data_IF_567885006370
#
_entry.id   IF_567885006370
#
_cell.length_a   1.000
_cell.length_b   1.000
_cell.length_c   1.000
_cell.angle_alpha   90.00
_cell.angle_beta   90.00
_cell.angle_gamma   90.00
#
_symmetry.space_group_name_H-M   'P 1'
#
loop_
_entity.id
_entity.type
_entity.pdbx_description
1 polymer ?
#
# COMPACT_ATOMS: atom_id res chain seq x y z
N UNK A 1 3.68 11.38 -18.59
CA UNK A 1 2.28 11.52 -18.57
C UNK A 1 2.38 12.90 -17.83
N UNK A 2 2.11 13.89 -18.58
CA UNK A 2 1.67 14.65 -17.10
C UNK A 2 0.96 15.07 -15.97
N UNK A 3 1.45 15.39 -14.82
CA UNK A 3 1.47 15.12 -13.51
C UNK A 3 -0.66 15.91 -13.42
N UNK A 4 -0.92 17.04 -14.01
CA UNK A 4 -2.04 17.24 -14.31
C UNK A 4 -3.28 16.38 -14.88
N UNK A 5 -2.86 15.52 -15.84
CA UNK A 5 -3.79 14.55 -16.17
C UNK A 5 -4.42 13.13 -15.53
N UNK A 6 -3.37 12.83 -14.68
CA UNK A 6 -3.10 11.65 -13.69
C UNK A 6 -4.18 12.32 -12.51
N UNK A 7 -4.05 13.34 -11.83
CA UNK A 7 -4.64 14.01 -10.58
C UNK A 7 -6.48 14.25 -11.01
N UNK A 8 -6.47 14.88 -12.26
CA UNK A 8 -7.81 14.78 -13.22
C UNK A 8 -8.76 13.77 -13.17
N UNK A 9 -7.79 12.59 -13.65
CA UNK A 9 -8.49 11.55 -13.59
C UNK A 9 -8.34 10.33 -12.08
N UNK A 10 -7.79 10.80 -11.07
CA UNK A 10 -8.01 10.44 -10.03
C UNK A 10 -9.06 11.17 -9.10
N UNK A 11 -9.57 12.31 -9.20
CA UNK A 11 -10.67 12.98 -9.44
C UNK A 11 -11.99 12.53 -9.84
N UNK A 12 -11.41 12.33 -11.27
CA UNK A 12 -13.19 11.65 -12.08
C UNK A 12 -13.61 10.48 -11.40
N UNK A 13 -12.68 9.48 -10.82
CA UNK A 13 -12.62 8.56 -9.56
C UNK A 13 -13.07 8.23 -8.76
N UNK A 14 -13.32 9.66 -7.81
CA UNK A 14 -13.90 9.74 -6.68
C UNK A 14 -12.92 10.59 -5.32
N UNK A 15 -11.51 10.20 -5.90
CA UNK A 15 -10.04 10.54 -5.18
C UNK A 15 -10.42 11.64 -5.02
N UNK A 16 -9.52 12.35 -3.47
CA UNK A 16 -9.55 13.16 -2.88
C UNK A 16 -8.27 13.85 -2.67
N UNK A 17 -7.25 14.75 -2.85
CA UNK A 17 -6.39 15.24 -2.39
C UNK A 17 -5.85 15.14 -0.46
N UNK A 18 -4.74 14.41 -0.41
CA UNK A 18 -3.44 14.64 -1.39
C UNK A 18 -3.60 13.32 -2.16
N UNK A 19 -2.78 13.51 -3.48
CA UNK A 19 -2.91 12.04 -4.18
C UNK A 19 -1.88 10.93 -3.98
N UNK A 20 -0.73 11.69 -3.15
CA UNK A 20 0.80 10.70 -3.35
C UNK A 20 0.69 10.77 -1.25
N UNK A 21 -0.30 10.91 -0.93
CA UNK A 21 -0.64 9.85 0.59
C UNK A 21 -1.49 9.49 1.35
N UNK A 22 -1.31 8.95 2.06
CA UNK A 22 -2.16 8.22 2.67
C UNK A 22 -3.67 9.09 3.21
N UNK A 23 -4.60 8.72 3.04
CA UNK A 23 -6.23 9.42 3.42
C UNK A 23 -6.44 8.47 4.89
N UNK A 24 -5.57 7.69 5.51
CA UNK A 24 -5.68 6.87 6.23
C UNK A 24 -4.04 7.12 7.55
N UNK A 25 -4.48 7.30 8.61
CA UNK A 25 -3.07 7.74 9.76
C UNK A 25 -2.34 5.99 9.52
N UNK A 26 -1.37 6.30 9.35
CA UNK A 26 -0.48 5.25 9.80
C UNK A 26 -0.30 4.71 11.21
N UNK A 27 -0.40 3.21 11.53
CA UNK A 27 -0.62 2.92 12.36
C UNK A 27 0.58 2.85 13.19
N UNK A 28 0.35 2.86 14.51
CA UNK A 28 1.43 3.31 15.76
C UNK A 28 2.03 1.99 16.06
N UNK A 29 3.48 2.22 15.24
CA UNK A 29 4.78 1.49 15.43
C UNK A 29 4.85 1.38 14.24
N UNK A 30 4.46 1.85 13.21
CA UNK A 30 4.78 1.66 11.52
C UNK A 30 4.82 3.11 11.26
N UNK A 31 6.01 2.98 9.75
CA UNK A 31 6.33 4.19 9.17
C UNK A 31 5.62 4.04 7.41
N UNK A 32 5.76 5.20 6.53
CA UNK A 32 5.68 4.85 5.14
C UNK A 32 3.97 5.59 5.40
N UNK A 33 3.20 4.98 4.17
CA UNK A 33 1.87 5.25 3.64
C UNK A 33 1.73 6.23 2.55
N UNK A 34 3.00 6.57 2.18
CA UNK A 34 3.38 7.17 0.43
C UNK A 34 2.86 6.35 -0.67
N UNK A 35 1.79 6.93 -1.26
CA UNK A 35 1.01 6.43 -2.58
C UNK A 35 2.17 6.61 -3.82
N UNK A 36 2.20 5.51 -4.62
CA UNK A 36 3.24 5.67 -5.61
C UNK A 36 2.33 4.69 -7.11
N UNK A 37 2.08 5.24 -7.90
CA UNK A 37 0.99 5.30 -8.97
C UNK A 37 3.03 4.14 -9.82
N UNK A 38 2.42 2.99 -10.17
CA UNK A 38 3.54 1.83 -10.14
C UNK A 38 3.32 1.57 -12.00
N UNK A 39 1.93 2.65 -12.63
CA UNK A 39 1.89 2.69 -14.11
C UNK A 39 0.56 1.92 -14.53
N UNK A 40 0.02 2.82 -15.38
CA UNK A 40 -1.76 2.41 -15.88
C UNK A 40 -2.77 3.04 -14.32
N UNK A 41 -3.15 2.33 -14.55
CA UNK A 41 -4.16 2.19 -12.72
C UNK A 41 -4.09 1.92 -11.92
N UNK A 42 -2.76 1.56 -11.91
CA UNK A 42 -1.91 0.72 -10.93
C UNK A 42 -1.34 1.48 -9.44
N UNK A 43 -2.40 1.64 -8.26
CA UNK A 43 -1.23 2.21 -7.01
C UNK A 43 -1.01 1.18 -6.45
N UNK A 44 0.14 2.15 -5.65
CA UNK A 44 0.99 0.68 -4.55
C UNK A 44 0.95 1.69 -3.27
N UNK A 45 1.16 1.59 -2.17
CA UNK A 45 1.19 2.01 -0.68
C UNK A 45 2.39 1.17 -0.40
N UNK A 46 3.21 1.77 0.26
CA UNK A 46 4.10 1.72 1.43
C UNK A 46 4.42 1.55 2.00
N UNK A 47 4.45 0.49 3.49
CA UNK A 47 4.49 0.44 4.96
C UNK A 47 5.16 -0.17 5.08
N UNK A 48 6.31 -0.02 6.41
CA UNK A 48 7.17 -0.74 6.89
C UNK A 48 6.68 -0.56 8.29
N UNK A 49 7.28 -1.08 9.22
CA UNK A 49 7.38 -1.59 10.36
C UNK A 49 8.71 -0.66 11.05
N UNK A 50 9.55 -0.95 10.23
CA UNK A 50 11.16 -0.28 11.17
C UNK A 50 11.33 1.29 10.88
N UNK A 51 11.62 2.25 11.64
CA UNK A 51 12.01 3.52 11.13
C UNK A 51 13.04 3.78 9.86
N UNK A 52 13.04 4.43 9.45
CA UNK A 52 14.09 4.86 8.34
C UNK A 52 15.42 4.68 8.90
N UNK A 53 16.40 3.70 8.69
CA UNK A 53 17.72 3.46 9.34
C UNK A 53 17.68 1.63 9.38
N UNK A 54 16.64 1.28 9.92
CA UNK A 54 16.70 0.35 10.52
C UNK A 54 16.12 -1.19 9.57
N UNK A 55 16.76 -1.16 8.38
CA UNK A 55 16.05 -1.98 7.47
C UNK A 55 16.20 -3.31 7.47
N UNK A 56 17.15 -3.97 8.15
CA UNK A 56 17.46 -5.42 8.86
C UNK A 56 16.61 -6.18 9.58
N UNK A 57 15.52 -5.43 10.48
CA UNK A 57 14.70 -5.79 11.74
C UNK A 57 13.69 -6.38 10.73
N UNK A 58 12.55 -6.17 10.00
CA UNK A 58 11.66 -5.65 9.59
C UNK A 58 10.78 -6.13 8.47
N UNK A 59 9.67 -5.90 8.26
CA UNK A 59 8.40 -6.56 7.20
C UNK A 59 8.09 -4.67 6.88
N UNK A 60 8.39 -5.23 5.09
CA UNK A 60 7.69 -4.07 4.80
C UNK A 60 6.52 -5.00 3.55
N UNK A 61 5.90 -3.77 3.57
CA UNK A 61 3.75 -4.46 2.87
C UNK A 61 4.16 -3.37 1.88
N UNK A 62 4.10 -3.74 0.79
CA UNK A 62 3.23 -2.86 -0.70
C UNK A 62 1.49 -3.79 -1.07
N UNK A 63 1.30 -2.63 -0.73
CA UNK A 63 -0.21 -2.93 -0.92
C UNK A 63 -0.62 -1.98 -2.41
N UNK A 64 -1.39 -2.81 -3.28
CA UNK A 64 -1.50 -2.90 -4.85
C UNK A 64 -3.24 -2.81 -4.77
N UNK A 65 -3.20 -1.67 -5.70
CA UNK A 65 -4.92 -1.27 -5.92
C UNK A 65 -4.85 -0.98 -7.40
N UNK A 66 -6.29 -1.60 -8.03
CA UNK A 66 -6.22 -0.61 -9.64
C UNK A 66 -7.54 -0.05 -9.55
N UNK A 67 -7.33 1.10 -9.57
CA UNK A 67 -8.03 2.69 -9.32
C UNK A 67 -9.07 2.67 -11.05
N UNK A 68 -9.03 1.98 -11.74
CA UNK A 68 -9.65 2.19 -12.85
C UNK A 68 -11.15 0.45 -13.25
N UNK A 69 -10.57 -0.38 -12.76
CA UNK A 69 -11.40 -2.11 -12.99
C UNK A 69 -11.02 -2.79 -11.13
N UNK A 70 -12.50 -2.78 -10.66
CA UNK A 70 -13.00 -3.58 -9.38
C UNK A 70 -11.71 -2.95 -8.37
N UNK A 71 -12.76 -2.93 -7.25
CA UNK A 71 -12.00 -2.20 -6.07
C UNK A 71 -11.57 -3.03 -5.15
N UNK A 72 -10.32 -3.76 -5.40
CA UNK A 72 -9.49 -4.51 -5.32
C UNK A 72 -8.24 -4.45 -4.94
N UNK A 73 -7.81 -4.93 -3.41
CA UNK A 73 -7.26 -4.23 -2.55
C UNK A 73 -6.19 -5.79 -2.54
N UNK A 74 -4.69 -5.63 -3.11
CA UNK A 74 -3.73 -6.15 -2.62
C UNK A 74 -2.79 -6.11 -2.20
N UNK A 75 -2.30 -7.31 -1.10
CA UNK A 75 -0.88 -7.06 -0.13
C UNK A 75 0.15 -8.28 -0.71
N UNK A 76 1.06 -7.93 -0.83
CA UNK A 76 2.41 -8.45 -0.80
C UNK A 76 3.26 -8.13 0.34
N UNK A 77 3.66 -8.45 1.14
CA UNK A 77 4.65 -8.69 2.52
C UNK A 77 6.07 -9.17 2.10
N UNK A 78 7.23 -8.59 2.52
CA UNK A 78 8.60 -8.89 2.09
C UNK A 78 9.10 -8.91 3.98
N UNK A 79 9.93 -9.78 3.41
CA UNK A 79 10.39 -9.79 4.98
C UNK A 79 12.44 -9.40 4.90
N UNK A 80 13.38 -8.70 5.56
CA UNK A 80 14.37 -8.58 5.16
C UNK A 80 15.30 -10.15 5.13
N UNK A 81 15.97 -10.87 4.20
CA UNK A 81 17.07 -11.65 4.20
C UNK A 81 18.31 -11.54 4.73
N UNK A 82 19.16 -11.34 5.65
CA UNK A 82 20.49 -11.92 5.82
C UNK A 82 21.34 -12.17 5.00
N UNK A 83 21.21 -13.39 4.52
CA UNK A 83 22.24 -13.93 4.09
C UNK A 83 22.13 -13.21 2.39
N UNK A 84 21.26 -12.56 1.83
CA UNK A 84 20.77 -12.18 0.20
C UNK A 84 21.08 -10.47 0.59
N UNK A 85 20.81 -10.28 1.84
CA UNK A 85 21.23 -8.65 2.36
C UNK A 85 20.02 -7.57 1.69
N UNK A 86 18.89 -8.25 1.48
CA UNK A 86 17.53 -7.73 0.74
C UNK A 86 16.70 -8.27 0.89
N UNK A 87 15.33 -7.31 0.83
CA UNK A 87 14.11 -8.19 0.81
C UNK A 87 13.56 -9.22 -0.08
N UNK A 88 13.37 -10.14 0.55
CA UNK A 88 12.65 -11.33 0.19
C UNK A 88 11.06 -11.13 0.15
N UNK A 89 10.30 -12.06 -1.09
CA UNK A 89 9.11 -12.22 -0.92
C UNK A 89 8.89 -12.89 0.31
N UNK A 90 7.76 -12.66 1.07
CA UNK A 90 7.20 -13.85 2.14
C UNK A 90 6.25 -14.64 1.93
N UNK A 91 6.21 -14.76 0.31
CA UNK A 91 5.18 -15.67 -0.13
C UNK A 91 3.47 -16.02 0.26
N UNK A 92 2.99 -14.44 1.17
CA UNK A 92 2.22 -14.22 1.26
C UNK A 92 1.12 -12.86 0.36
N UNK A 93 0.00 -13.43 -0.35
CA UNK A 93 -0.81 -12.72 -1.10
C UNK A 93 -2.20 -12.75 -0.11
N UNK A 94 -2.21 -11.51 0.38
CA UNK A 94 -3.72 -11.40 0.42
C UNK A 94 -4.97 -10.58 -0.20
N UNK A 95 -5.93 -11.01 -0.54
CA UNK A 95 -6.73 -9.93 -0.86
C UNK A 95 -7.98 -10.01 -0.71
N UNK A 96 -8.47 -8.24 -0.86
CA UNK A 96 -9.95 -8.50 -0.37
C UNK A 96 -10.98 -7.08 -1.44
N UNK A 97 -11.75 -7.40 -1.93
CA UNK A 97 -12.58 -6.51 -2.53
C UNK A 97 -13.07 -5.31 -1.39
N UNK A 98 -13.03 -4.12 -1.81
CA UNK A 98 -14.09 -3.04 -1.12
C UNK A 98 -15.20 -2.98 -1.85
N UNK A 99 -15.91 -3.02 -0.62
CA UNK A 99 -17.42 -1.94 -1.34
C UNK A 99 -17.81 -1.06 -2.58
N UNK A 100 -16.71 -0.05 -2.11
CA UNK A 100 -16.53 1.30 -2.61
C UNK A 100 -15.59 1.42 -3.41
N UNK A 101 -15.83 2.30 -4.45
CA UNK A 101 -14.18 1.97 -5.27
C UNK A 101 -13.42 3.56 -5.17
N UNK A 102 -13.00 3.80 -3.52
CA UNK A 102 -12.50 5.26 -3.51
C UNK A 102 -11.35 5.12 -2.56
N UNK A 103 -10.46 5.65 -2.24
CA UNK A 103 -9.32 5.76 -1.59
C UNK A 103 -9.51 5.50 0.06
N UNK A 104 -9.99 6.08 0.65
CA UNK A 104 -10.18 6.06 2.09
C UNK A 104 -10.59 4.34 2.39
N UNK A 105 -11.72 4.06 1.64
CA UNK A 105 -12.34 2.22 1.61
C UNK A 105 -11.05 1.72 1.40
N UNK A 106 -10.30 1.86 0.38
CA UNK A 106 -8.66 0.83 -0.11
C UNK A 106 -7.99 0.90 0.94
N UNK A 107 -7.53 2.63 1.31
CA UNK A 107 -7.03 2.33 2.52
C UNK A 107 -6.81 1.80 3.63
N UNK A 108 -8.56 1.77 4.11
CA UNK A 108 -8.86 1.43 5.40
C UNK A 108 -8.25 -0.16 5.46
N UNK A 109 -9.00 -0.80 3.96
CA UNK A 109 -8.48 -2.43 4.03
C UNK A 109 -7.07 -3.00 4.07
N UNK A 110 -6.35 -1.97 3.26
CA UNK A 110 -5.21 -2.17 3.04
C UNK A 110 -4.26 -2.48 4.48
N UNK A 111 -4.54 -1.28 5.24
CA UNK A 111 -4.59 -1.49 6.84
C UNK A 111 -5.12 -2.62 7.99
N UNK A 112 -6.13 -3.45 7.23
CA UNK A 112 -6.56 -4.06 7.95
C UNK A 112 -6.01 -5.31 7.59
N UNK A 113 -5.57 -5.33 6.34
CA UNK A 113 -4.84 -6.56 5.55
C UNK A 113 -3.59 -6.45 6.49
N UNK A 114 -3.04 -5.88 6.34
CA UNK A 114 -1.30 -5.74 6.98
C UNK A 114 -1.50 -5.63 8.77
N UNK A 115 -2.07 -5.34 9.50
CA UNK A 115 -2.31 -5.89 10.64
C UNK A 115 -2.78 -6.98 11.25
N UNK A 116 -3.90 -7.97 9.96
CA UNK A 116 -3.79 -9.03 9.94
C UNK A 116 -2.45 -10.20 9.63
N UNK A 117 -1.80 -9.28 8.66
CA UNK A 117 -0.37 -10.14 8.37
C UNK A 117 0.29 -10.04 9.62
N UNK A 118 0.67 -9.18 10.39
CA UNK A 118 1.56 -9.04 11.47
C UNK A 118 1.30 -9.36 12.77
N UNK A 119 -0.27 -9.67 12.89
CA UNK A 119 -0.69 -10.91 14.00
C UNK A 119 0.13 -12.64 13.95
N UNK A 120 -0.22 -12.45 12.55
CA UNK A 120 0.19 -13.95 12.22
C UNK A 120 1.40 -14.02 11.94
N UNK A 121 2.42 -13.45 11.68
CA UNK A 121 4.00 -13.44 11.19
C UNK A 121 4.04 -13.67 12.98
#
# INVERSE_FOLDING_TARGET
MSQTRREEFLRELGYEEPFDESPVEVPDGWNGGAVVNTGGNIMCRIWQTWETGNRSEETEFEVIYDVSQDASVGLQAYTWDADYGGYIFDHTIKSRTADEQDDHTQAEIARELMQSHNQEA
#
